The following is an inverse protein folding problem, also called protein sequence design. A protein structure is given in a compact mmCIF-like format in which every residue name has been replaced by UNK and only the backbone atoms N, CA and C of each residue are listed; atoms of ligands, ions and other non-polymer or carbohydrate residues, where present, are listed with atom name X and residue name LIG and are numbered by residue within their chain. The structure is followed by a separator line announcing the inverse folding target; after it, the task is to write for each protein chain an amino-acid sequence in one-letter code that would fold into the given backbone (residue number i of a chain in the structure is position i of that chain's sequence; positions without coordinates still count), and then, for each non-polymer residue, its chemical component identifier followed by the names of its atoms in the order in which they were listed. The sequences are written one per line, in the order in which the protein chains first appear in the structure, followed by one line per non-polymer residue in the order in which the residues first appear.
data_IF_324589160612
#
_entry.id   IF_324589160612
#
_cell.length_a   1.000
_cell.length_b   1.000
_cell.length_c   1.000
_cell.angle_alpha   90.00
_cell.angle_beta   90.00
_cell.angle_gamma   90.00
#
_symmetry.space_group_name_H-M   'P 1'
#
loop_
_entity.id
_entity.type
_entity.pdbx_description
1 polymer ?
#
# COMPACT_ATOMS: atom_id res chain seq x y z
N UNK A 1 -25.63 40.17 -37.96
CA UNK A 1 -24.94 38.90 -38.84
C UNK A 1 -23.64 39.35 -39.14
N UNK A 2 -22.40 39.24 -38.21
CA UNK A 2 -21.20 39.12 -38.77
C UNK A 2 -21.08 37.32 -38.56
N UNK A 3 -20.05 36.92 -39.65
CA UNK A 3 -19.84 35.47 -39.64
C UNK A 3 -18.45 36.00 -40.39
N UNK A 4 -17.49 35.51 -38.96
CA UNK A 4 -15.95 35.75 -39.29
C UNK A 4 -15.34 34.36 -38.59
N UNK A 5 -15.11 33.77 -39.33
CA UNK A 5 -14.07 32.99 -38.76
C UNK A 5 -12.79 33.08 -39.38
N UNK A 6 -11.28 33.40 -38.66
CA UNK A 6 -10.66 32.99 -39.37
C UNK A 6 -9.54 31.57 -38.89
N UNK A 7 -8.72 30.97 -39.82
CA UNK A 7 -7.38 30.69 -39.01
C UNK A 7 -6.87 29.60 -38.81
N UNK A 8 -6.64 28.47 -39.58
CA UNK A 8 -5.72 27.46 -39.54
C UNK A 8 -4.70 27.86 -39.17
N UNK A 9 -3.40 26.62 -38.33
CA UNK A 9 -2.26 26.09 -38.43
C UNK A 9 -1.45 27.89 -37.34
N UNK A 10 -0.11 26.88 -36.95
CA UNK A 10 0.21 25.73 -36.53
C UNK A 10 0.96 25.57 -35.64
N UNK A 11 1.01 24.40 -34.58
CA UNK A 11 1.89 24.24 -33.78
C UNK A 11 3.79 24.15 -34.25
N UNK A 12 4.42 24.14 -33.75
CA UNK A 12 5.83 24.02 -33.99
C UNK A 12 6.35 23.08 -33.13
N UNK A 13 6.40 21.68 -33.47
CA UNK A 13 7.11 20.65 -32.67
C UNK A 13 8.84 20.68 -32.85
N UNK A 14 9.20 20.90 -31.86
CA UNK A 14 10.60 21.13 -32.20
C UNK A 14 11.26 19.63 -31.86
N UNK A 15 11.72 19.27 -32.94
CA UNK A 15 12.50 17.95 -33.08
C UNK A 15 12.78 16.77 -31.69
N UNK A 16 13.01 15.55 -31.94
CA UNK A 16 13.36 14.40 -30.86
C UNK A 16 14.91 14.73 -31.29
N UNK A 17 15.54 15.30 -30.61
CA UNK A 17 17.51 14.62 -31.11
C UNK A 17 16.98 13.75 -29.73
N UNK A 18 17.51 12.63 -30.92
CA UNK A 18 18.14 11.38 -30.45
C UNK A 18 19.42 11.26 -30.00
N UNK A 19 19.64 10.80 -28.28
CA UNK A 19 20.79 10.75 -27.52
C UNK A 19 22.01 9.70 -28.58
N UNK A 20 22.93 10.29 -29.04
CA UNK A 20 24.12 9.59 -29.59
C UNK A 20 24.66 8.89 -28.89
N UNK A 21 25.46 7.37 -29.46
CA UNK A 21 25.81 6.87 -29.04
C UNK A 21 27.18 6.86 -28.05
N UNK A 22 27.16 7.13 -27.05
CA UNK A 22 28.94 7.05 -25.96
C UNK A 22 29.46 5.94 -25.49
N UNK A 23 30.29 6.06 -26.31
CA UNK A 23 31.25 4.83 -25.95
C UNK A 23 31.21 4.37 -24.48
N UNK A 24 31.36 2.92 -24.12
CA UNK A 24 31.98 2.22 -22.89
C UNK A 24 32.91 1.57 -23.17
N UNK A 25 33.88 2.38 -22.06
CA UNK A 25 35.29 2.32 -21.67
C UNK A 25 35.22 0.76 -21.09
N UNK A 26 35.59 -0.54 -21.37
CA UNK A 26 35.46 -1.93 -20.90
C UNK A 26 37.21 -1.79 -19.95
N UNK A 27 36.67 -1.48 -18.65
CA UNK A 27 37.79 -1.68 -17.35
C UNK A 27 37.13 -3.34 -17.20
N UNK A 28 38.50 -3.94 -17.16
CA UNK A 28 38.38 -5.28 -16.84
C UNK A 28 38.34 -5.23 -15.14
N UNK A 29 36.88 -6.28 -14.96
CA UNK A 29 36.48 -5.90 -13.46
C UNK A 29 36.87 -7.60 -12.81
N UNK A 30 37.67 -7.93 -12.19
CA UNK A 30 37.72 -9.21 -11.71
C UNK A 30 36.98 -10.18 -12.05
N UNK A 31 36.63 -11.67 -12.16
CA UNK A 31 35.40 -12.11 -12.08
C UNK A 31 34.75 -11.92 -10.18
N UNK A 32 33.40 -12.33 -10.70
CA UNK A 32 32.72 -11.42 -9.66
C UNK A 32 32.25 -12.86 -9.44
N UNK A 33 32.42 -13.61 -8.64
CA UNK A 33 32.01 -15.18 -7.95
C UNK A 33 29.90 -14.77 -8.17
N UNK A 34 30.15 -16.12 -8.95
CA UNK A 34 28.14 -15.78 -9.17
C UNK A 34 27.98 -16.70 -8.48
N UNK A 35 27.53 -16.04 -6.90
CA UNK A 35 26.85 -16.64 -5.27
C UNK A 35 25.12 -16.46 -6.21
N UNK A 36 24.70 -17.74 -6.20
CA UNK A 36 23.72 -18.07 -6.98
C UNK A 36 22.41 -17.29 -5.67
N UNK A 37 21.54 -16.56 -5.60
CA UNK A 37 21.15 -15.41 -4.75
C UNK A 37 19.71 -16.29 -5.07
N UNK A 38 19.96 -17.31 -3.97
CA UNK A 38 18.17 -18.07 -3.72
C UNK A 38 17.43 -16.99 -4.04
N UNK A 39 17.09 -16.33 -4.70
CA UNK A 39 15.77 -15.75 -4.68
C UNK A 39 14.67 -16.59 -3.67
N UNK A 40 14.34 -15.54 -2.54
CA UNK A 40 13.18 -16.19 -1.44
C UNK A 40 11.88 -16.33 -2.39
N UNK A 41 11.23 -17.29 -2.28
CA UNK A 41 9.55 -17.92 -2.80
C UNK A 41 9.11 -16.70 -2.55
N UNK A 42 8.48 -15.76 -2.65
CA UNK A 42 7.19 -15.15 -2.52
C UNK A 42 6.62 -15.16 -1.43
N UNK A 43 5.98 -14.49 -0.63
CA UNK A 43 5.12 -15.07 0.27
C UNK A 43 3.68 -14.87 -0.19
N UNK A 44 2.73 -16.09 0.68
CA UNK A 44 1.40 -16.34 0.16
C UNK A 44 0.79 -14.73 1.10
N UNK A 45 -0.31 -14.37 0.95
CA UNK A 45 -1.22 -13.26 1.47
C UNK A 45 -1.37 -13.78 2.98
N UNK A 46 -1.75 -15.69 3.33
CA UNK A 46 -1.53 -15.85 4.38
C UNK A 46 -0.59 -15.25 5.50
N UNK A 47 0.82 -15.78 4.06
CA UNK A 47 2.06 -15.86 5.09
C UNK A 47 2.30 -14.03 5.57
N UNK A 48 1.80 -13.51 4.77
CA UNK A 48 1.83 -12.14 4.98
C UNK A 48 0.91 -11.48 6.42
N UNK A 49 -0.18 -11.86 5.98
CA UNK A 49 -1.40 -11.56 7.12
C UNK A 49 -0.79 -12.05 8.08
N UNK A 50 -0.04 -13.59 8.70
CA UNK A 50 0.73 -13.82 10.03
C UNK A 50 1.83 -13.24 10.78
N UNK A 51 2.53 -12.48 9.81
CA UNK A 51 3.64 -11.65 9.82
C UNK A 51 3.22 -10.57 10.61
N UNK A 52 2.27 -10.57 10.02
CA UNK A 52 1.30 -8.48 10.44
C UNK A 52 0.63 -8.83 11.64
N UNK A 53 0.14 -9.75 11.73
CA UNK A 53 -0.67 -10.28 13.06
C UNK A 53 0.44 -10.55 14.22
N UNK A 54 1.53 -11.35 13.88
CA UNK A 54 2.22 -11.53 15.05
C UNK A 54 3.31 -10.04 15.42
N UNK A 55 3.34 -9.44 14.47
CA UNK A 55 4.00 -7.86 14.44
C UNK A 55 3.05 -7.04 15.83
N UNK A 56 1.73 -7.25 15.48
CA UNK A 56 1.02 -6.48 16.27
C UNK A 56 0.53 -7.25 17.56
N UNK A 57 0.99 -8.38 17.89
CA UNK A 57 1.13 -8.79 19.28
C UNK A 57 2.23 -8.51 19.72
N UNK A 58 3.34 -8.52 19.48
CA UNK A 58 4.91 -8.54 19.76
C UNK A 58 4.76 -7.08 20.54
N UNK A 59 3.77 -5.98 19.95
CA UNK A 59 3.87 -5.14 20.37
C UNK A 59 2.71 -4.01 21.41
N UNK A 60 2.28 -5.69 21.99
CA UNK A 60 1.19 -5.38 22.80
C UNK A 60 -0.05 -4.89 22.19
N UNK A 61 -0.30 -4.74 21.36
CA UNK A 61 -1.29 -4.15 20.85
C UNK A 61 -2.47 -5.18 19.97
N UNK A 62 -4.07 -4.75 20.21
CA UNK A 62 -4.78 -5.73 19.42
C UNK A 62 -5.24 -5.28 18.11
N UNK A 63 -5.55 -6.12 17.41
CA UNK A 63 -5.76 -5.54 15.37
C UNK A 63 -6.76 -4.86 15.44
N UNK A 64 -7.65 -4.56 16.55
CA UNK A 64 -8.73 -3.24 16.99
C UNK A 64 -7.86 -1.84 17.11
N UNK A 65 -6.84 -1.96 18.28
CA UNK A 65 -5.96 -1.21 18.68
C UNK A 65 -5.26 -0.14 17.43
N UNK A 66 -4.47 -1.44 16.57
CA UNK A 66 -3.71 -0.70 16.23
C UNK A 66 -4.09 -0.17 14.59
N UNK A 67 -5.72 -0.66 14.29
CA UNK A 67 -6.58 -0.53 13.33
C UNK A 67 -6.87 0.94 13.68
N UNK A 68 -7.32 1.17 14.88
CA UNK A 68 -7.76 2.89 15.12
C UNK A 68 -6.84 3.32 14.99
N UNK A 69 -5.34 3.40 15.63
CA UNK A 69 -4.26 4.23 15.63
C UNK A 69 -3.63 4.38 14.20
N UNK A 70 -4.01 3.48 12.84
CA UNK A 70 -3.52 3.47 11.69
C UNK A 70 -4.49 4.68 10.68
N UNK A 71 -6.07 4.81 11.32
CA UNK A 71 -6.50 5.96 10.76
C UNK A 71 -7.23 7.32 11.62
N UNK A 72 -6.51 6.93 12.98
CA UNK A 72 -6.78 7.78 13.97
C UNK A 72 -5.78 9.67 13.52
N UNK A 73 -6.71 10.88 13.28
CA UNK A 73 -5.96 11.67 12.46
C UNK A 73 -5.33 12.37 13.73
N UNK A 74 -5.64 12.50 15.02
CA UNK A 74 -4.96 13.62 16.40
C UNK A 74 -4.27 12.03 16.98
N UNK A 75 -3.79 12.76 17.82
CA UNK A 75 -3.11 12.12 18.70
C UNK A 75 -3.85 12.31 20.27
N UNK A 76 -3.45 11.94 21.33
CA UNK A 76 -4.35 11.81 22.56
C UNK A 76 -4.32 13.19 23.20
N UNK A 77 -3.36 14.03 22.94
CA UNK A 77 -3.45 15.45 23.14
C UNK A 77 -3.78 16.06 22.47
N UNK A 78 -4.70 15.26 21.42
CA UNK A 78 -5.23 16.44 20.33
C UNK A 78 -4.66 17.20 19.33
N UNK A 79 -2.78 16.71 18.76
CA UNK A 79 -2.10 17.12 18.02
C UNK A 79 -2.62 16.64 16.84
N UNK A 80 -2.50 17.34 15.80
CA UNK A 80 -2.64 16.33 14.37
C UNK A 80 -1.18 15.49 13.81
N UNK A 81 -1.57 13.79 14.01
CA UNK A 81 -0.57 13.48 13.67
C UNK A 81 -0.09 13.42 12.04
N UNK A 82 1.14 14.10 12.28
CA UNK A 82 1.79 13.92 10.79
C UNK A 82 2.35 12.29 10.31
N UNK A 83 1.79 11.28 9.28
CA UNK A 83 1.98 10.82 9.41
C UNK A 83 3.34 10.65 7.98
N UNK A 84 3.90 9.47 7.43
CA UNK A 84 4.52 9.35 6.26
C UNK A 84 3.86 9.83 5.38
N UNK A 85 4.50 10.10 3.77
CA UNK A 85 4.16 10.62 2.78
C UNK A 85 3.21 8.94 2.16
N UNK A 86 3.89 7.82 2.36
CA UNK A 86 3.59 6.50 2.20
C UNK A 86 2.51 5.80 2.86
N UNK A 87 2.22 6.50 4.12
CA UNK A 87 1.10 5.98 4.92
C UNK A 87 -0.36 7.02 4.41
N UNK A 88 0.37 8.17 4.10
CA UNK A 88 -0.81 8.97 3.96
C UNK A 88 -1.82 8.73 2.55
N UNK A 89 -0.57 8.21 1.38
CA UNK A 89 -1.38 7.64 0.23
C UNK A 89 -1.76 6.75 0.71
N UNK A 90 -1.42 5.59 1.10
CA UNK A 90 -2.47 4.01 1.05
C UNK A 90 -3.15 4.63 1.55
N UNK A 91 -3.55 5.32 2.90
CA UNK A 91 -4.68 5.62 3.62
C UNK A 91 -5.86 6.24 2.80
N UNK A 92 -5.95 7.30 1.91
CA UNK A 92 -6.24 7.97 0.92
C UNK A 92 -6.91 7.07 -0.29
N UNK A 93 -5.97 6.60 -1.10
CA UNK A 93 -6.27 5.53 -2.42
C UNK A 93 -7.31 4.20 -2.00
N UNK A 94 -7.21 3.82 -0.49
CA UNK A 94 -7.73 2.70 0.60
C UNK A 94 -9.27 3.35 0.59
N UNK A 95 -9.51 4.29 0.96
CA UNK A 95 -10.55 4.82 2.00
C UNK A 95 -11.16 5.50 0.33
N UNK A 96 -10.92 5.67 -0.42
CA UNK A 96 -11.21 6.62 -1.87
C UNK A 96 -12.13 5.54 -2.63
N UNK A 97 -11.46 4.19 -2.20
CA UNK A 97 -12.47 2.81 -2.98
C UNK A 97 -11.42 2.52 -4.40
N UNK A 98 -10.11 3.56 -4.07
CA UNK A 98 -9.28 3.05 -5.77
C UNK A 98 -8.31 1.84 -5.53
N UNK A 99 -8.59 1.46 -4.16
CA UNK A 99 -7.63 -0.10 -3.92
C UNK A 99 -7.73 -0.90 -4.58
N UNK A 100 -7.68 -2.13 -5.33
CA UNK A 100 -8.33 -3.62 -5.46
C UNK A 100 -9.00 -3.80 -4.80
N UNK A 101 -9.03 -3.65 -3.13
CA UNK A 101 -10.10 -4.54 -2.82
C UNK A 101 -9.94 -3.10 -1.33
N UNK A 102 -11.60 -3.15 -1.34
CA UNK A 102 -12.14 -1.72 -1.64
C UNK A 102 -12.77 -1.58 0.11
N UNK A 103 -12.75 -0.52 0.60
CA UNK A 103 -13.75 -0.67 2.11
C UNK A 103 -14.96 -1.38 2.08
N UNK A 104 -15.95 -1.24 1.05
CA UNK A 104 -17.31 -2.13 0.62
C UNK A 104 -16.41 -3.23 0.53
N UNK A 105 -16.03 -3.60 -0.47
CA UNK A 105 -15.22 -5.18 -0.33
C UNK A 105 -15.53 -5.60 1.70
N UNK A 106 -14.49 -5.16 1.99
CA UNK A 106 -13.94 -5.34 3.54
C UNK A 106 -15.32 -5.13 4.64
N UNK A 107 -15.98 -4.37 4.66
CA UNK A 107 -17.58 -4.49 4.70
C UNK A 107 -18.67 -5.97 4.57
N UNK A 108 -18.37 -6.18 2.81
CA UNK A 108 -19.17 -6.81 2.78
C UNK A 108 -18.44 -8.14 3.27
N UNK A 109 -17.34 -8.34 3.13
CA UNK A 109 -17.22 -9.24 4.00
C UNK A 109 -17.11 -10.13 5.10
N UNK A 110 -16.93 -8.74 6.28
CA UNK A 110 -17.55 -9.01 7.68
C UNK A 110 -19.28 -9.32 7.88
N UNK A 111 -19.70 -8.86 6.52
CA UNK A 111 -21.42 -9.06 6.90
C UNK A 111 -21.53 -10.27 6.19
N UNK A 112 -20.95 -10.88 5.56
CA UNK A 112 -21.09 -12.28 4.92
C UNK A 112 -20.10 -13.62 5.72
N UNK A 113 -19.29 -13.29 6.31
CA UNK A 113 -18.04 -14.30 6.59
C UNK A 113 -18.23 -13.87 8.57
N UNK A 114 -18.55 -14.98 8.81
CA UNK A 114 -18.48 -14.69 10.58
C UNK A 114 -17.47 -14.74 11.45
N UNK A 115 -16.31 -14.40 10.66
CA UNK A 115 -15.29 -14.02 11.37
C UNK A 115 -15.20 -12.97 12.44
N UNK A 116 -14.97 -13.37 13.91
CA UNK A 116 -15.83 -12.67 15.11
C UNK A 116 -16.23 -13.96 15.86
N UNK A 117 -16.77 -14.83 15.37
CA UNK A 117 -17.10 -16.16 15.88
C UNK A 117 -16.05 -16.81 16.78
N UNK A 118 -15.77 -16.32 18.26
CA UNK A 118 -15.12 -17.01 19.00
C UNK A 118 -15.49 -18.60 18.82
N UNK A 119 -14.48 -19.66 18.69
CA UNK A 119 -15.23 -20.82 18.87
C UNK A 119 -16.00 -20.90 20.42
N UNK A 120 -16.68 -21.35 21.04
CA UNK A 120 -17.62 -21.55 22.16
C UNK A 120 -16.46 -22.30 23.13
N UNK A 121 -15.39 -23.33 22.53
CA UNK A 121 -14.58 -23.64 23.09
C UNK A 121 -13.18 -22.91 23.27
N UNK A 122 -13.05 -21.83 22.95
CA UNK A 122 -12.10 -20.45 23.32
C UNK A 122 -12.26 -19.84 24.51
N UNK A 123 -10.81 -19.58 25.45
CA UNK A 123 -10.39 -18.97 27.05
C UNK A 123 -11.04 -17.72 26.02
N UNK A 124 -11.16 -17.06 25.33
CA UNK A 124 -11.55 -15.69 24.63
C UNK A 124 -12.81 -15.50 24.91
N UNK A 125 -13.57 -16.54 24.71
CA UNK A 125 -15.38 -16.36 24.95
C UNK A 125 -15.46 -15.27 26.05
N UNK A 126 -14.95 -15.64 27.16
CA UNK A 126 -15.50 -14.42 28.43
C UNK A 126 -14.98 -13.25 28.87
N UNK A 127 -13.63 -12.89 27.70
CA UNK A 127 -13.67 -11.43 27.18
C UNK A 127 -14.22 -10.23 26.62
N UNK A 128 -14.79 -11.40 25.92
CA UNK A 128 -15.96 -10.40 24.85
C UNK A 128 -17.13 -9.77 25.68
N UNK A 129 -17.94 -10.79 26.96
CA UNK A 129 -18.86 -10.47 27.26
C UNK A 129 -18.72 -9.72 29.23
N UNK A 130 -17.37 -9.14 29.20
CA UNK A 130 -16.89 -8.93 30.66
C UNK A 130 -16.82 -6.95 30.44
#
# INVERSE_FOLDING_TARGET
DENLAPGSSPFPFPSAERPSKRHRNTTNTPASVSGSSKRRSPRTNTQKLELVLESIQEQGSTLGGFSYNVFRAKDDQGSEIHRTQTHSQMVSIFLAGRANETVADVISEWMIHPDGRIPSSSPNVDLMFS
#
